data_IF_505033839096
#
_entry.id   IF_505033839096
#
_cell.length_a   1.000
_cell.length_b   1.000
_cell.length_c   1.000
_cell.angle_alpha   90.00
_cell.angle_beta   90.00
_cell.angle_gamma   90.00
#
_symmetry.space_group_name_H-M   'P 1'
#
loop_
_entity.id
_entity.type
_entity.pdbx_description
1 polymer ?
#
# COMPACT_ATOMS: atom_id res chain seq x y z
N UNK A 1 -1.36 20.93 17.00
CA UNK A 1 -0.87 20.70 15.81
C UNK A 1 -1.62 19.57 15.33
N UNK A 2 -2.46 19.46 14.99
CA UNK A 2 -3.39 17.98 15.28
C UNK A 2 -3.75 17.45 13.36
N UNK A 3 -4.23 18.38 12.95
CA UNK A 3 -4.98 18.07 11.16
C UNK A 3 -3.52 17.86 9.87
N UNK A 4 -3.32 16.97 9.45
CA UNK A 4 -2.57 16.86 8.80
C UNK A 4 -1.12 16.69 8.74
N UNK A 5 -0.28 17.85 8.76
CA UNK A 5 1.24 17.55 9.00
C UNK A 5 1.34 19.10 10.51
N UNK A 6 0.20 19.29 10.84
CA UNK A 6 0.36 20.20 11.99
C UNK A 6 0.29 21.86 11.46
N UNK A 7 -0.23 22.25 10.24
CA UNK A 7 0.62 23.38 9.73
C UNK A 7 -0.51 24.06 10.42
N UNK A 8 -1.59 24.10 11.26
CA UNK A 8 -2.48 24.98 11.96
C UNK A 8 -1.81 25.15 12.84
N UNK A 9 -1.06 24.45 13.47
CA UNK A 9 -0.04 25.06 14.60
C UNK A 9 0.57 26.27 14.73
N UNK A 10 1.28 26.22 13.75
CA UNK A 10 2.01 27.17 13.20
C UNK A 10 1.51 28.68 13.49
N UNK A 11 0.44 28.67 12.88
CA UNK A 11 -0.50 29.98 13.12
C UNK A 11 -0.54 29.96 14.65
N UNK A 12 -0.91 29.18 15.22
CA UNK A 12 -1.43 29.74 16.72
C UNK A 12 0.48 30.52 17.32
N UNK A 13 1.19 29.47 16.91
CA UNK A 13 2.47 29.97 17.14
C UNK A 13 2.92 31.17 17.40
N UNK A 14 2.67 31.88 15.63
CA UNK A 14 2.85 32.73 15.30
C UNK A 14 1.94 34.14 15.77
N UNK A 15 0.99 33.93 17.18
CA UNK A 15 0.16 34.16 17.87
C UNK A 15 0.66 34.23 19.40
N UNK A 16 1.74 33.72 19.43
CA UNK A 16 2.13 33.40 20.82
C UNK A 16 1.41 32.14 21.54
N UNK A 17 0.66 31.56 20.85
CA UNK A 17 0.25 30.29 21.39
C UNK A 17 1.69 29.38 21.92
N UNK A 18 1.27 28.56 23.37
CA UNK A 18 2.05 26.87 23.13
C UNK A 18 1.11 26.41 22.63
N UNK A 19 2.00 25.38 22.11
CA UNK A 19 1.58 23.89 20.94
C UNK A 19 1.93 23.01 21.79
N UNK A 20 1.26 21.80 21.07
CA UNK A 20 1.74 20.43 21.02
C UNK A 20 1.81 19.99 19.62
N UNK A 21 2.63 19.44 19.13
CA UNK A 21 2.81 18.60 17.84
C UNK A 21 2.15 17.04 18.08
N UNK A 22 1.11 16.98 17.28
CA UNK A 22 0.28 15.52 17.10
C UNK A 22 -0.41 15.54 15.34
N UNK A 23 0.43 15.87 14.64
CA UNK A 23 0.17 15.29 13.13
C UNK A 23 -0.41 14.08 13.24
N UNK A 24 -1.65 14.13 12.38
CA UNK A 24 -2.13 12.97 12.43
C UNK A 24 -2.03 12.32 10.87
N UNK A 25 -0.89 12.78 10.32
CA UNK A 25 -0.27 12.28 8.93
C UNK A 25 1.15 11.63 9.39
N UNK A 26 1.41 11.65 10.82
CA UNK A 26 2.91 11.28 11.33
C UNK A 26 2.63 10.33 12.28
N UNK A 27 2.05 11.02 13.33
CA UNK A 27 1.72 10.30 14.62
C UNK A 27 0.18 10.27 14.97
N UNK A 28 -0.93 9.68 14.47
CA UNK A 28 -1.61 9.10 14.24
C UNK A 28 -1.28 7.30 14.77
N UNK A 29 -1.22 6.56 16.00
CA UNK A 29 -0.99 5.11 16.10
C UNK A 29 -1.99 4.13 15.33
N UNK A 30 -2.95 4.80 15.02
CA UNK A 30 -4.17 3.92 14.50
C UNK A 30 -4.12 3.73 12.98
N UNK A 31 -2.87 3.91 12.27
CA UNK A 31 -2.48 3.87 10.90
C UNK A 31 -1.89 2.27 10.86
N UNK A 32 -1.68 1.94 10.09
CA UNK A 32 -0.88 0.57 9.66
C UNK A 32 0.65 0.49 10.00
N UNK A 33 1.29 -0.32 10.77
CA UNK A 33 2.88 -0.01 10.86
C UNK A 33 3.92 -0.69 10.13
N UNK A 34 3.28 -1.55 9.56
CA UNK A 34 4.24 -2.00 8.89
C UNK A 34 3.15 -2.31 7.13
N UNK A 35 3.71 -3.19 6.03
CA UNK A 35 2.85 -3.72 4.88
C UNK A 35 1.85 -4.50 5.11
N UNK A 36 0.09 -3.77 4.67
CA UNK A 36 -0.75 -3.60 5.03
C UNK A 36 -1.16 -5.28 4.89
N UNK A 37 -0.63 -6.07 3.98
CA UNK A 37 -1.07 -7.54 3.86
C UNK A 37 -1.08 -8.26 5.11
N UNK A 38 0.19 -7.82 6.31
CA UNK A 38 0.47 -8.72 7.38
C UNK A 38 -0.67 -8.33 8.46
N UNK A 39 -1.11 -6.43 8.18
CA UNK A 39 -1.75 -5.61 9.41
C UNK A 39 -2.75 -6.28 9.22
N UNK A 40 -3.65 -6.05 10.91
CA UNK A 40 -5.09 -6.47 11.16
C UNK A 40 -5.51 -5.39 10.63
N UNK A 41 -7.26 -4.91 10.01
CA UNK A 41 -7.72 -3.76 9.55
C UNK A 41 -7.86 -2.43 10.50
N UNK A 42 -7.32 -1.72 9.88
CA UNK A 42 -7.06 -0.36 10.91
C UNK A 42 -7.62 0.93 9.53
N UNK A 43 -6.98 1.87 10.14
CA UNK A 43 -7.17 3.72 9.43
C UNK A 43 -6.25 3.09 8.41
N UNK A 44 -6.69 4.20 6.80
CA UNK A 44 -5.80 3.96 6.23
C UNK A 44 -4.47 4.32 6.51
N UNK A 45 -3.92 4.14 5.42
CA UNK A 45 -2.08 4.91 5.78
C UNK A 45 -1.67 4.19 6.06
N UNK A 46 -0.01 4.67 6.16
CA UNK A 46 0.91 4.10 7.04
C UNK A 46 1.84 4.85 8.02
N UNK A 47 2.19 4.78 9.17
CA UNK A 47 2.94 5.35 10.00
C UNK A 47 3.92 3.86 10.85
N UNK A 48 4.91 3.66 9.77
CA UNK A 48 5.79 2.63 10.88
C UNK A 48 6.73 3.55 11.27
N UNK A 49 7.30 2.41 12.59
CA UNK A 49 8.33 2.67 13.36
C UNK A 49 9.19 3.62 12.84
N UNK A 50 9.75 3.49 12.01
CA UNK A 50 11.09 4.42 11.01
C UNK A 50 10.54 5.63 10.18
N UNK A 51 8.96 5.99 9.80
CA UNK A 51 8.40 7.38 9.73
C UNK A 51 8.32 8.32 10.98
N UNK A 52 7.88 7.32 12.39
CA UNK A 52 7.98 8.17 13.17
C UNK A 52 9.04 8.73 13.95
N UNK A 53 10.08 7.51 14.57
CA UNK A 53 11.15 7.95 14.23
C UNK A 53 12.15 9.16 13.68
N UNK A 54 11.71 9.12 12.02
CA UNK A 54 11.96 10.38 11.46
C UNK A 54 11.53 11.53 11.57
N UNK A 55 10.64 11.73 11.95
CA UNK A 55 9.90 12.67 12.55
C UNK A 55 10.44 13.21 12.82
N UNK A 56 10.51 14.96 12.52
CA UNK A 56 10.70 15.95 13.36
C UNK A 56 10.24 17.15 13.67
N UNK A 57 9.80 17.56 14.29
CA UNK A 57 8.54 18.51 15.04
C UNK A 57 8.81 19.87 14.37
N UNK A 58 10.19 20.22 14.46
CA UNK A 58 10.88 21.37 14.70
C UNK A 58 11.22 21.28 13.07
N UNK A 59 10.20 22.47 12.39
CA UNK A 59 11.14 23.10 10.76
C UNK A 59 12.35 24.08 10.80
N UNK A 60 13.17 24.23 9.94
CA UNK A 60 14.55 24.94 9.69
C UNK A 60 13.72 26.27 10.05
N UNK A 61 12.41 26.44 9.14
CA UNK A 61 12.09 27.63 9.26
C UNK A 61 11.36 28.55 10.38
N UNK A 62 11.42 27.76 11.22
CA UNK A 62 10.32 27.81 13.02
C UNK A 62 11.75 29.25 13.28
N UNK A 63 11.46 30.59 13.66
CA UNK A 63 11.60 31.64 14.68
C UNK A 63 12.56 30.69 15.84
N UNK A 64 13.19 31.40 16.41
CA UNK A 64 13.59 30.83 18.39
C UNK A 64 12.35 31.15 19.07
N UNK A 65 11.53 32.04 18.65
CA UNK A 65 10.05 32.29 19.52
C UNK A 65 9.13 31.26 18.98
N UNK A 66 9.14 30.77 17.90
CA UNK A 66 8.33 29.90 17.67
C UNK A 66 8.71 28.43 17.84
N UNK A 67 9.67 28.00 18.21
CA UNK A 67 10.45 26.64 19.22
C UNK A 67 10.22 26.89 19.92
N UNK A 68 10.65 28.02 20.99
CA UNK A 68 10.04 28.11 22.65
C UNK A 68 8.53 28.01 22.82
N UNK A 69 7.98 28.22 22.19
CA UNK A 69 5.98 27.68 21.97
C UNK A 69 5.90 26.16 22.15
N UNK A 70 6.72 25.78 21.37
CA UNK A 70 6.50 24.19 21.51
C UNK A 70 6.70 23.66 22.82
N UNK A 71 5.86 22.45 23.43
CA UNK A 71 5.87 22.05 24.42
C UNK A 71 6.12 20.65 24.28
N UNK A 72 6.07 19.93 22.86
CA UNK A 72 6.37 18.88 22.73
C UNK A 72 5.21 18.00 21.31
N UNK A 73 5.59 16.72 21.53
CA UNK A 73 5.08 15.63 20.70
C UNK A 73 4.18 14.78 21.50
N UNK A 74 2.97 13.97 20.52
CA UNK A 74 2.07 13.56 21.13
C UNK A 74 1.78 12.55 20.32
N UNK A 75 1.55 11.32 20.68
CA UNK A 75 0.82 10.04 19.48
C UNK A 75 -0.40 10.36 19.84
N UNK A 76 -1.26 10.10 19.02
CA UNK A 76 -2.86 9.95 18.91
C UNK A 76 -3.26 8.46 18.40
N UNK A 77 -4.04 7.94 19.85
CA UNK A 77 -4.81 6.64 19.22
C UNK A 77 -5.99 6.67 19.57
N UNK A 78 -6.93 6.35 18.43
CA UNK A 78 -8.83 6.12 18.70
C UNK A 78 -9.05 4.91 18.43
N UNK A 79 -9.72 4.28 19.15
CA UNK A 79 -10.40 3.23 19.02
C UNK A 79 -11.62 2.39 18.43
N UNK A 80 -11.46 3.05 17.45
CA UNK A 80 -12.87 2.52 16.32
C UNK A 80 -12.42 1.08 15.33
N UNK A 81 -11.11 0.92 15.67
CA UNK A 81 -10.82 -0.88 14.82
C UNK A 81 -10.23 -1.98 16.03
N UNK A 82 -10.45 -1.15 17.17
CA UNK A 82 -9.79 -2.28 18.92
C UNK A 82 -11.14 -2.47 19.08
N UNK A 83 -11.34 -3.72 19.22
CA UNK A 83 -12.63 -4.63 20.51
C UNK A 83 -11.75 -4.98 21.89
N UNK A 84 -10.76 -5.34 22.30
CA UNK A 84 -10.05 -5.26 23.00
C UNK A 84 -8.69 -4.50 23.66
N UNK A 85 -8.13 -4.56 25.06
CA UNK A 85 -6.67 -4.23 25.05
C UNK A 85 -5.57 -4.26 24.29
N UNK A 86 -5.63 -5.48 23.94
CA UNK A 86 -4.07 -6.56 23.12
C UNK A 86 -4.15 -5.53 21.41
N UNK A 87 -5.38 -5.54 21.04
CA UNK A 87 -5.16 -4.39 19.87
C UNK A 87 -4.65 -3.14 19.82
N UNK A 88 -5.46 -2.08 21.19
CA UNK A 88 -4.44 -0.83 21.54
C UNK A 88 -3.19 -1.32 21.57
N UNK A 89 -2.64 -2.08 22.59
CA UNK A 89 -1.14 -2.40 22.34
C UNK A 89 -0.44 -2.75 21.27
N UNK A 90 -1.24 -3.50 20.61
CA UNK A 90 -0.54 -3.73 19.09
C UNK A 90 -0.17 -2.51 18.60
N UNK A 91 -1.36 -1.72 18.51
CA UNK A 91 -1.02 -0.42 17.48
C UNK A 91 -0.46 0.77 18.41
N UNK A 92 -0.20 0.23 19.46
CA UNK A 92 1.15 1.23 20.02
C UNK A 92 2.24 1.52 20.19
N UNK A 93 2.62 0.04 20.50
CA UNK A 93 3.79 -0.41 20.98
C UNK A 93 4.29 -1.33 19.22
N UNK A 94 5.04 -0.63 18.88
CA UNK A 94 6.45 -0.55 19.65
C UNK A 94 6.79 1.11 19.45
N UNK A 95 5.66 1.84 18.89
CA UNK A 95 5.88 3.17 18.01
C UNK A 95 5.82 4.03 19.26
N UNK A 96 4.98 4.06 19.93
CA UNK A 96 5.20 4.80 21.15
C UNK A 96 6.52 5.24 21.59
N UNK A 97 7.62 4.07 21.46
CA UNK A 97 9.39 4.31 21.87
C UNK A 97 9.84 5.27 20.91
N UNK A 98 9.00 5.24 19.35
CA UNK A 98 9.85 6.24 18.72
C UNK A 98 9.37 8.20 18.94
N UNK A 99 7.99 7.67 18.93
CA UNK A 99 7.45 9.12 19.62
C UNK A 99 8.35 9.62 21.10
N UNK A 100 8.59 8.93 22.11
CA UNK A 100 9.59 9.48 23.43
C UNK A 100 10.90 9.44 22.72
N UNK A 101 11.21 9.09 22.01
CA UNK A 101 12.95 8.99 20.76
C UNK A 101 12.89 10.05 20.34
N UNK A 102 11.59 10.76 19.92
CA UNK A 102 11.48 12.17 19.28
C UNK A 102 11.55 13.07 20.20
N UNK A 103 10.69 12.75 21.10
CA UNK A 103 9.85 13.96 21.88
C UNK A 103 11.33 14.43 22.86
N UNK A 104 12.63 13.06 23.33
CA UNK A 104 13.48 13.58 24.44
C UNK A 104 15.06 13.53 24.07
N UNK A 105 15.34 13.39 22.80
CA UNK A 105 16.24 13.64 21.92
C UNK A 105 16.55 14.07 21.27
N UNK A 106 17.42 15.05 21.05
CA UNK A 106 17.71 16.22 19.92
C UNK A 106 18.14 15.48 18.79
N UNK A 107 17.80 16.26 17.81
CA UNK A 107 17.94 15.36 16.16
C UNK A 107 19.10 14.88 15.81
N UNK A 108 20.60 15.90 16.15
CA UNK A 108 21.95 15.97 16.00
C UNK A 108 22.63 14.21 17.03
N UNK A 109 21.28 13.84 17.82
CA UNK A 109 22.48 12.75 18.80
C UNK A 109 21.95 11.47 18.56
N UNK A 110 20.09 11.25 17.27
CA UNK A 110 19.36 10.26 17.19
C UNK A 110 20.41 9.51 16.09
N UNK A 111 20.55 8.15 16.50
CA UNK A 111 20.87 6.99 15.55
C UNK A 111 19.94 5.99 15.80
N UNK A 112 19.39 5.52 14.45
CA UNK A 112 18.79 4.78 14.50
C UNK A 112 19.19 3.23 14.76
N UNK A 113 20.42 2.66 14.40
CA UNK A 113 20.94 1.21 14.91
C UNK A 113 20.94 1.27 16.66
N UNK A 114 21.52 2.07 17.10
CA UNK A 114 21.21 2.56 18.95
C UNK A 114 19.90 2.31 19.44
N UNK A 115 18.71 3.06 18.60
CA UNK A 115 17.20 3.22 19.19
C UNK A 115 17.06 1.74 18.67
N UNK A 116 17.42 0.92 17.78
CA UNK A 116 16.72 -0.22 17.57
C UNK A 116 17.40 -1.33 18.70
N UNK A 117 18.47 -0.99 19.02
CA UNK A 117 19.52 -2.01 20.23
C UNK A 117 18.55 -1.65 21.29
N UNK A 118 17.97 -0.77 22.01
CA UNK A 118 17.45 -0.07 22.91
C UNK A 118 15.95 -0.97 22.54
N UNK A 119 15.65 -0.58 21.27
CA UNK A 119 13.99 -0.96 21.26
C UNK A 119 13.55 -2.28 21.44
N UNK A 120 14.97 -3.49 20.93
CA UNK A 120 15.35 -5.03 21.65
C UNK A 120 15.28 -5.58 22.73
N UNK A 121 15.79 -4.40 24.18
CA UNK A 121 15.33 -4.37 25.24
C UNK A 121 13.86 -4.13 25.28
N UNK A 122 13.57 -2.84 25.05
CA UNK A 122 12.31 -2.55 25.92
C UNK A 122 11.40 -3.40 25.09
N UNK A 123 11.34 -4.04 24.24
CA UNK A 123 10.33 -5.42 23.95
C UNK A 123 11.03 -6.24 24.77
N UNK A 124 11.50 -6.73 25.26
CA UNK A 124 11.92 -7.99 26.16
C UNK A 124 11.20 -7.59 27.30
N UNK A 125 11.27 -6.24 27.81
CA UNK A 125 10.31 -5.85 28.93
C UNK A 125 8.81 -6.15 28.64
N UNK A 126 8.15 -5.20 27.56
CA UNK A 126 6.92 -6.01 27.08
C UNK A 126 6.60 -7.08 26.68
N UNK A 127 7.52 -8.16 26.73
CA UNK A 127 7.50 -9.78 26.99
C UNK A 127 7.00 -10.30 28.11
N UNK A 128 7.64 -10.04 29.40
CA UNK A 128 7.77 -9.87 30.52
C UNK A 128 6.59 -9.72 31.32
N UNK A 129 5.97 -8.61 31.05
CA UNK A 129 5.04 -7.98 31.15
C UNK A 129 3.67 -8.52 30.59
N UNK A 130 3.77 -9.00 29.57
CA UNK A 130 2.71 -9.55 29.05
C UNK A 130 1.70 -8.99 28.36
N UNK A 131 2.86 -7.51 27.62
CA UNK A 131 2.33 -6.43 26.66
C UNK A 131 2.29 -6.81 25.56
N UNK A 132 1.15 -6.88 24.46
CA UNK A 132 1.43 -7.04 22.71
C UNK A 132 1.76 -5.69 22.37
N UNK A 133 2.57 -6.31 21.25
CA UNK A 133 3.58 -5.31 20.58
C UNK A 133 3.42 -5.79 18.90
N UNK A 134 3.39 -5.18 18.11
CA UNK A 134 3.15 -5.50 16.44
C UNK A 134 4.88 -5.47 16.69
N UNK A 135 5.08 -6.52 14.85
CA UNK A 135 6.52 -7.65 15.03
C UNK A 135 6.25 -6.61 13.46
N UNK A 136 5.85 -5.69 12.90
CA UNK A 136 5.58 -5.55 11.47
C UNK A 136 7.02 -5.12 11.04
N UNK A 137 7.63 -3.94 12.05
CA UNK A 137 9.12 -3.53 11.78
C UNK A 137 10.06 -4.75 11.23
N UNK A 138 9.75 -5.91 10.88
CA UNK A 138 10.46 -7.55 10.85
C UNK A 138 10.10 -8.25 9.58
N UNK A 139 8.75 -7.18 9.00
CA UNK A 139 7.91 -7.69 7.69
C UNK A 139 8.88 -7.19 6.78
N UNK A 140 8.28 -8.03 5.70
CA UNK A 140 9.15 -7.52 4.08
C UNK A 140 8.02 -7.27 3.37
N UNK A 141 8.35 -5.46 2.75
CA UNK A 141 7.72 -4.90 2.18
C UNK A 141 8.23 -5.12 0.45
N UNK A 142 7.72 -5.64 -0.50
CA UNK A 142 7.79 -5.68 -1.88
C UNK A 142 7.59 -4.87 -2.77
N UNK A 143 8.11 -5.25 -3.89
CA UNK A 143 7.79 -4.20 -5.02
C UNK A 143 8.09 -5.14 -6.40
N UNK A 144 6.95 -5.26 -7.00
CA UNK A 144 6.84 -5.84 -8.42
C UNK A 144 6.98 -4.91 -9.76
N UNK A 145 8.20 -4.12 -10.39
CA UNK A 145 8.06 -3.48 -11.61
C UNK A 145 7.80 -4.45 -12.39
N UNK A 146 7.13 -4.01 -13.65
CA UNK A 146 6.93 -4.26 -14.64
C UNK A 146 8.34 -3.94 -15.89
N UNK A 147 8.75 -4.45 -16.61
CA UNK A 147 10.36 -4.20 -17.13
C UNK A 147 9.93 -4.76 -18.35
N UNK A 148 9.00 -4.67 -19.21
CA UNK A 148 9.01 -5.17 -20.73
C UNK A 148 9.70 -6.46 -20.94
N UNK A 149 8.79 -7.28 -20.60
CA UNK A 149 9.09 -8.89 -20.75
C UNK A 149 9.36 -9.46 -19.84
N UNK A 150 10.02 -8.93 -18.62
CA UNK A 150 10.52 -9.12 -17.12
C UNK A 150 9.73 -8.64 -16.29
N UNK A 151 10.00 -9.13 -15.15
CA UNK A 151 9.08 -8.46 -13.74
C UNK A 151 10.60 -8.00 -12.65
N UNK A 152 10.91 -7.37 -12.23
CA UNK A 152 11.75 -7.13 -11.38
C UNK A 152 11.45 -7.00 -9.77
N UNK A 153 11.69 -8.13 -9.35
CA UNK A 153 11.38 -7.73 -7.30
C UNK A 153 12.33 -7.33 -6.62
N UNK A 154 11.90 -7.04 -5.85
CA UNK A 154 12.80 -6.07 -4.56
C UNK A 154 11.76 -6.29 -3.29
N UNK A 155 12.69 -6.61 -2.38
CA UNK A 155 12.26 -6.97 -1.49
C UNK A 155 13.20 -6.17 0.33
N UNK A 156 12.58 -5.31 0.93
CA UNK A 156 12.96 -4.35 1.51
C UNK A 156 12.47 -4.84 3.21
N UNK A 157 13.09 -4.39 3.96
CA UNK A 157 12.59 -4.47 5.96
C UNK A 157 13.58 -3.11 6.15
N UNK A 158 12.68 -2.37 7.28
CA UNK A 158 13.20 -1.60 7.96
C UNK A 158 13.87 -1.92 8.94
N UNK A 159 14.68 -2.80 9.19
CA UNK A 159 15.43 -3.36 10.28
C UNK A 159 16.59 -4.09 9.56
N UNK A 160 17.76 -2.57 9.71
CA UNK A 160 18.66 -2.81 8.69
C UNK A 160 19.45 -4.43 9.29
N UNK A 161 19.44 -5.08 10.54
CA UNK A 161 20.31 -5.93 11.50
C UNK A 161 19.42 -7.64 11.11
N UNK A 162 18.59 -7.44 9.90
CA UNK A 162 18.03 -8.98 9.23
C UNK A 162 18.75 -9.35 8.58
N UNK A 163 18.14 -10.76 7.77
CA UNK A 163 18.67 -11.07 6.94
C UNK A 163 17.25 -11.52 5.92
N UNK A 164 16.97 -11.05 4.64
CA UNK A 164 15.63 -11.59 4.07
C UNK A 164 16.21 -12.82 3.27
N UNK A 165 15.42 -13.88 3.61
CA UNK A 165 15.76 -15.07 2.88
C UNK A 165 14.43 -15.36 2.29
N UNK A 166 14.81 -16.47 1.25
CA UNK A 166 13.49 -16.56 -0.19
C UNK A 166 14.16 -17.63 -0.49
N UNK A 167 12.76 -18.24 -0.82
CA UNK A 167 12.74 -19.32 -1.85
C UNK A 167 11.54 -18.99 -3.35
N UNK A 168 11.65 -19.50 -4.17
CA UNK A 168 10.75 -19.52 -5.51
C UNK A 168 10.32 -20.23 -5.89
N UNK A 169 9.68 -21.46 -5.41
CA UNK A 169 8.94 -22.20 -5.49
C UNK A 169 7.64 -22.86 -4.68
N UNK A 170 7.69 -21.72 -3.55
CA UNK A 170 6.41 -21.98 -3.17
C UNK A 170 6.55 -22.79 -1.45
N UNK A 171 7.96 -22.94 -1.37
CA UNK A 171 8.52 -23.85 -0.16
C UNK A 171 8.82 -22.57 1.00
N UNK A 172 8.93 -22.86 1.95
CA UNK A 172 8.63 -22.13 3.68
C UNK A 172 10.23 -21.97 3.07
N UNK A 173 10.83 -20.46 3.69
CA UNK A 173 11.52 -20.28 3.80
C UNK A 173 12.59 -20.18 4.87
N UNK A 174 14.26 -20.75 4.97
CA UNK A 174 14.10 -21.35 6.62
C UNK A 174 15.77 -20.25 6.24
N UNK A 175 16.62 -20.25 7.61
CA UNK A 175 17.91 -19.36 7.80
C UNK A 175 18.72 -20.32 6.93
N UNK A 176 18.84 -20.88 6.03
CA UNK A 176 19.31 -21.94 4.96
C UNK A 176 18.97 -20.98 3.60
N UNK A 177 17.84 -21.05 3.54
CA UNK A 177 17.38 -20.50 2.06
C UNK A 177 18.22 -19.86 1.67
N UNK A 178 18.36 -19.25 0.12
CA UNK A 178 18.60 -17.59 -0.48
C UNK A 178 19.06 -16.83 0.03
N UNK A 179 19.99 -16.02 0.23
CA UNK A 179 19.95 -14.96 0.84
C UNK A 179 19.70 -13.62 0.02
N UNK A 180 18.60 -12.91 0.28
CA UNK A 180 18.18 -12.18 -1.01
C UNK A 180 19.23 -10.82 -0.48
N UNK A 181 20.19 -10.25 -1.34
CA UNK A 181 21.27 -8.97 -1.57
C UNK A 181 21.04 -7.82 -2.50
N UNK A 182 20.18 -8.67 -3.47
CA UNK A 182 19.38 -7.52 -4.83
C UNK A 182 18.30 -8.13 -4.86
N UNK A 183 17.57 -6.90 -5.96
CA UNK A 183 16.53 -6.74 -6.66
C UNK A 183 17.30 -7.85 -8.27
N UNK A 184 16.27 -8.61 -8.29
CA UNK A 184 16.50 -9.62 -9.20
C UNK A 184 15.34 -9.75 -10.51
N UNK A 185 15.23 -10.63 -11.46
CA UNK A 185 14.40 -10.63 -12.41
C UNK A 185 13.56 -12.03 -12.79
N UNK A 186 12.24 -11.44 -12.89
CA UNK A 186 11.05 -12.77 -12.68
C UNK A 186 10.81 -12.90 -14.21
N UNK A 187 10.87 -13.90 -15.05
CA UNK A 187 10.05 -14.28 -16.77
C UNK A 187 9.37 -15.08 -16.76
N UNK A 188 8.62 -15.71 -15.64
CA UNK A 188 7.88 -16.94 -15.40
C UNK A 188 7.10 -17.28 -14.41
N UNK A 189 6.18 -17.55 -14.32
CA UNK A 189 4.92 -17.70 -13.11
C UNK A 189 5.66 -18.68 -11.95
N UNK A 190 5.72 -18.19 -10.33
CA UNK A 190 6.19 -18.44 -9.60
C UNK A 190 5.71 -18.32 -8.02
N UNK A 191 6.08 -19.14 -7.21
CA UNK A 191 5.51 -18.56 -5.82
C UNK A 191 6.67 -18.07 -5.06
N UNK A 192 7.01 -16.86 -5.00
CA UNK A 192 8.16 -16.28 -4.14
C UNK A 192 7.78 -16.54 -2.76
N UNK A 193 8.36 -17.29 -1.86
CA UNK A 193 8.02 -16.94 -0.32
C UNK A 193 9.37 -16.29 0.03
N UNK A 194 9.12 -15.06 1.28
CA UNK A 194 10.45 -14.70 1.87
C UNK A 194 9.84 -14.35 3.47
N UNK A 195 11.38 -14.94 4.20
CA UNK A 195 11.03 -13.95 5.51
C UNK A 195 12.21 -13.39 6.04
N UNK A 196 12.35 -12.65 7.22
CA UNK A 196 13.46 -12.45 7.48
C UNK A 196 14.38 -13.12 9.04
N UNK A 197 15.09 -13.03 9.07
CA UNK A 197 16.11 -13.87 10.58
C UNK A 197 16.91 -12.78 10.97
N UNK A 198 16.89 -13.21 12.24
CA UNK A 198 18.17 -12.79 12.86
C UNK A 198 18.50 -14.36 13.92
N UNK A 199 20.11 -14.18 13.69
CA UNK A 199 20.89 -15.19 14.45
C UNK A 199 20.31 -16.53 14.00
N UNK A 200 19.33 -17.20 12.99
CA UNK A 200 18.66 -18.16 12.40
C UNK A 200 17.17 -18.23 13.03
N UNK A 201 16.83 -17.27 13.73
CA UNK A 201 15.17 -17.42 13.90
C UNK A 201 14.38 -16.47 13.19
N UNK A 202 13.75 -16.66 12.40
CA UNK A 202 12.73 -15.77 12.01
C UNK A 202 11.97 -14.98 13.01
N UNK A 203 12.16 -13.49 12.68
CA UNK A 203 11.11 -12.53 13.26
C UNK A 203 10.12 -12.07 12.63
N UNK A 204 10.02 -11.69 11.19
CA UNK A 204 9.12 -11.20 10.65
C UNK A 204 7.84 -12.59 10.37
N UNK A 205 6.59 -12.30 9.71
CA UNK A 205 5.83 -12.90 9.16
C UNK A 205 6.58 -13.46 7.51
N UNK A 206 6.03 -14.59 7.34
CA UNK A 206 6.61 -14.96 6.11
C UNK A 206 5.40 -14.32 5.03
N UNK A 207 6.06 -13.48 3.95
CA UNK A 207 5.54 -12.85 2.71
C UNK A 207 5.29 -13.99 1.71
N UNK A 208 4.07 -14.39 1.33
CA UNK A 208 3.57 -15.59 0.18
C UNK A 208 3.16 -14.37 -1.27
N UNK A 209 4.05 -14.38 -2.22
CA UNK A 209 3.97 -13.55 -3.72
C UNK A 209 4.00 -14.36 -4.41
N UNK A 210 2.70 -14.42 -4.96
CA UNK A 210 2.58 -15.30 -6.32
C UNK A 210 2.41 -14.59 -7.70
N UNK A 211 3.64 -14.49 -8.31
CA UNK A 211 3.76 -13.96 -9.54
C UNK A 211 2.63 -14.92 -10.79
N UNK A 212 1.97 -14.23 -11.04
CA UNK A 212 0.64 -14.67 -11.83
C UNK A 212 1.20 -14.51 -13.59
N UNK A 213 1.01 -15.11 -14.56
CA UNK A 213 2.05 -14.86 -15.97
C UNK A 213 0.31 -14.67 -16.80
N UNK A 214 0.20 -14.10 -17.58
CA UNK A 214 -1.02 -14.06 -18.63
C UNK A 214 0.52 -13.01 -20.40
N UNK A 215 -1.16 -13.01 -21.12
CA UNK A 215 -0.59 -12.25 -22.16
C UNK A 215 -0.01 -10.75 -21.99
N UNK A 216 -0.97 -10.11 -20.64
CA UNK A 216 -0.22 -8.50 -20.47
C UNK A 216 0.79 -8.25 -19.35
N UNK A 217 0.86 -9.14 -18.70
CA UNK A 217 2.10 -9.52 -17.48
C UNK A 217 3.06 -9.10 -18.29
N UNK A 218 3.92 -7.93 -17.74
CA UNK A 218 5.04 -7.44 -17.59
C UNK A 218 5.41 -6.74 -19.27
N UNK A 219 3.96 -6.81 -19.95
CA UNK A 219 3.85 -5.82 -21.53
C UNK A 219 4.27 -4.25 -20.88
N UNK A 220 4.43 -3.19 -22.00
CA UNK A 220 4.54 -2.11 -21.85
C UNK A 220 3.11 -1.06 -21.61
N UNK A 221 2.76 -0.45 -20.96
CA UNK A 221 1.39 0.17 -20.86
C UNK A 221 1.86 1.51 -21.66
N UNK A 222 1.82 2.18 -22.33
CA UNK A 222 1.72 3.54 -23.13
C UNK A 222 0.81 4.30 -22.25
N UNK A 223 1.64 6.03 -22.19
CA UNK A 223 1.07 6.49 -21.74
C UNK A 223 0.79 7.02 -20.22
N UNK A 224 1.15 5.70 -19.43
CA UNK A 224 0.92 5.21 -17.84
C UNK A 224 1.67 5.82 -17.21
N UNK A 225 0.96 6.46 -16.35
CA UNK A 225 1.84 7.39 -14.99
C UNK A 225 2.46 5.74 -14.27
N UNK A 226 3.28 5.59 -13.18
CA UNK A 226 4.43 4.63 -12.39
C UNK A 226 2.80 3.52 -11.63
N UNK A 227 1.92 4.22 -10.93
CA UNK A 227 0.67 4.01 -10.50
C UNK A 227 0.16 2.84 -11.30
N UNK A 228 -0.09 3.00 -12.30
CA UNK A 228 -0.70 2.48 -13.22
C UNK A 228 -0.39 0.96 -13.88
N UNK A 229 1.28 0.96 -13.49
CA UNK A 229 1.77 -0.22 -13.98
C UNK A 229 2.06 -2.02 -13.32
N UNK A 230 1.27 -0.99 -12.06
CA UNK A 230 0.71 -2.47 -11.08
C UNK A 230 0.02 -3.40 -12.05
N UNK A 231 -0.81 -3.08 -12.55
CA UNK A 231 -1.92 -3.80 -13.71
C UNK A 231 -1.67 -5.03 -14.40
N UNK A 232 -0.16 -4.71 -14.81
CA UNK A 232 0.93 -5.57 -15.46
C UNK A 232 1.63 -6.16 -14.92
N UNK A 233 1.65 -6.49 -13.63
CA UNK A 233 2.66 -6.66 -12.38
C UNK A 233 2.84 -8.47 -12.24
N UNK A 234 1.35 -8.92 -12.16
CA UNK A 234 1.76 -10.47 -12.19
C UNK A 234 1.25 -10.69 -10.73
N UNK A 235 0.68 -9.54 -10.00
CA UNK A 235 0.56 -9.72 -8.40
C UNK A 235 -0.88 -9.28 -8.26
N UNK A 236 -1.54 -9.97 -7.34
CA UNK A 236 -2.90 -9.79 -6.87
C UNK A 236 -3.15 -8.50 -5.53
N UNK A 237 -3.91 -7.84 -6.02
CA UNK A 237 -4.23 -6.48 -4.40
C UNK A 237 -5.15 -7.64 -3.52
N UNK A 238 -4.55 -7.30 -2.05
CA UNK A 238 -5.13 -7.25 -1.16
C UNK A 238 -6.83 -6.70 -0.73
N UNK A 239 -7.18 -7.18 0.23
CA UNK A 239 -8.66 -6.68 0.50
C UNK A 239 -8.62 -5.14 1.39
N UNK A 240 -7.14 -4.75 1.09
CA UNK A 240 -6.91 -3.31 1.62
C UNK A 240 -7.07 -2.58 0.14
N UNK A 241 -7.38 -1.83 -0.01
CA UNK A 241 -7.51 -0.55 -1.64
C UNK A 241 -6.43 -0.13 -1.29
N UNK A 242 -5.64 0.19 -0.17
CA UNK A 242 -4.64 1.36 -0.38
C UNK A 242 -3.10 0.69 -0.10
N UNK A 243 -3.25 -0.76 -0.76
CA UNK A 243 -1.79 -1.75 -0.61
C UNK A 243 -0.88 -0.93 -1.84
N UNK A 244 -0.31 -1.66 -2.07
CA UNK A 244 0.96 -1.09 -3.41
C UNK A 244 -0.05 -1.94 -4.42
N UNK A 245 -0.55 -2.33 -4.47
CA UNK A 245 -0.74 -3.49 -5.47
C UNK A 245 -2.00 -3.11 -6.77
N UNK A 246 -2.87 -1.80 -5.96
CA UNK A 246 -3.68 -1.40 -6.30
C UNK A 246 -3.24 0.45 -7.06
N UNK A 247 -4.03 0.43 -8.20
CA UNK A 247 -4.07 1.44 -9.33
C UNK A 247 -5.41 1.84 -8.70
N UNK A 248 -5.37 3.05 -8.73
CA UNK A 248 -6.52 3.79 -7.89
C UNK A 248 -6.70 5.33 -8.18
N UNK A 249 -7.76 5.67 -8.89
CA UNK A 249 -8.30 7.16 -9.22
C UNK A 249 -9.37 7.22 -8.66
N UNK A 250 -10.15 8.53 -8.40
CA UNK A 250 -10.76 9.45 -7.79
C UNK A 250 -11.51 10.72 -9.10
N UNK A 251 -12.22 10.11 -9.90
CA UNK A 251 -12.36 10.85 -10.63
C UNK A 251 -14.13 10.47 -11.33
N UNK A 252 -15.08 11.02 -11.56
CA UNK A 252 -16.18 11.14 -12.35
C UNK A 252 -16.12 10.93 -13.87
N UNK A 253 -15.22 11.48 -14.37
CA UNK A 253 -14.87 10.94 -15.92
C UNK A 253 -14.19 9.78 -16.45
N UNK A 254 -13.75 9.52 -17.27
CA UNK A 254 -13.09 8.26 -18.28
C UNK A 254 -10.89 8.13 -17.80
N UNK A 255 -11.29 7.19 -17.71
CA UNK A 255 -9.87 6.86 -17.45
C UNK A 255 -9.55 5.54 -18.36
N UNK A 256 -8.33 6.05 -19.36
CA UNK A 256 -7.59 5.40 -20.45
C UNK A 256 -6.27 4.78 -20.09
N UNK A 257 -6.24 3.60 -20.34
CA UNK A 257 -5.03 2.69 -20.72
C UNK A 257 -4.71 1.83 -21.99
N UNK A 258 -3.41 1.95 -22.38
CA UNK A 258 -3.36 1.19 -23.89
C UNK A 258 -1.71 0.15 -23.02
N UNK A 259 -1.79 -1.26 -23.48
CA UNK A 259 -1.36 -2.22 -23.39
C UNK A 259 -0.43 -2.53 -24.99
N UNK A 260 0.49 -2.12 -25.27
CA UNK A 260 1.26 -2.99 -25.87
C UNK A 260 2.11 -4.35 -25.68
N UNK A 261 0.97 -5.64 -26.84
CA UNK A 261 1.31 -6.81 -26.82
C UNK A 261 2.72 -7.23 -27.41
N UNK A 262 3.33 -6.31 -28.01
CA UNK A 262 4.54 -6.44 -28.75
C UNK A 262 4.32 -6.71 -30.18
N UNK A 263 3.62 -7.83 -30.43
CA UNK A 263 2.91 -8.72 -31.54
C UNK A 263 1.21 -8.66 -31.54
N UNK A 264 0.87 -9.07 -32.35
CA UNK A 264 -0.45 -9.31 -32.82
C UNK A 264 -0.66 -10.62 -31.84
N UNK A 265 -2.06 -10.52 -31.44
CA UNK A 265 -1.98 -11.76 -30.67
C UNK A 265 -3.86 -12.08 -30.87
N UNK A 266 -4.09 -12.90 -30.80
CA UNK A 266 -5.52 -13.68 -30.61
C UNK A 266 -5.73 -13.71 -28.76
N UNK A 267 -6.86 -12.90 -29.07
CA UNK A 267 -7.61 -12.54 -26.77
C UNK A 267 -9.00 -13.30 -27.17
N UNK A 268 -9.03 -14.20 -26.38
CA UNK A 268 -10.20 -14.89 -25.89
C UNK A 268 -11.05 -14.27 -24.87
N UNK A 269 -9.80 -13.71 -24.24
CA UNK A 269 -10.23 -13.24 -22.65
C UNK A 269 -9.56 -12.00 -21.94
N UNK A 270 -10.45 -10.88 -21.30
CA UNK A 270 -9.87 -10.02 -20.62
C UNK A 270 -10.55 -9.69 -19.69
N UNK A 271 -10.08 -10.05 -18.27
CA UNK A 271 -10.33 -9.58 -16.85
C UNK A 271 -9.73 -8.61 -16.12
N UNK A 272 -10.74 -7.94 -15.26
CA UNK A 272 -9.94 -6.68 -14.70
C UNK A 272 -10.60 -7.32 -13.87
N UNK A 273 -9.29 -7.41 -12.34
CA UNK A 273 -9.74 -7.23 -11.28
C UNK A 273 -9.81 -5.98 -10.16
N UNK A 274 -10.81 -6.13 -9.58
CA UNK A 274 -11.48 -4.78 -9.07
C UNK A 274 -11.68 -5.12 -7.16
N UNK A 275 -11.61 -3.97 -6.38
CA UNK A 275 -12.33 -4.27 -5.31
C UNK A 275 -13.06 -3.17 -4.95
N UNK A 276 -14.13 -3.84 -4.18
CA UNK A 276 -15.45 -2.87 -3.55
C UNK A 276 -14.99 -2.73 -1.72
N UNK A 277 -15.36 -1.45 -1.63
CA UNK A 277 -15.05 -1.34 -0.07
C UNK A 277 -15.84 -0.33 -0.01
N UNK A 278 -17.46 -0.80 0.93
CA UNK A 278 -18.46 0.42 0.29
C UNK A 278 -18.26 1.40 1.94
N UNK A 279 -17.50 0.75 2.97
CA UNK A 279 -17.38 2.21 3.81
C UNK A 279 -16.45 2.59 3.63
N UNK A 280 -15.72 2.78 2.42
CA UNK A 280 -14.54 3.87 2.06
C UNK A 280 -15.17 4.33 0.94
N UNK A 281 -16.22 3.96 0.56
CA UNK A 281 -16.49 4.85 -1.09
C UNK A 281 -15.35 4.44 -2.40
N UNK A 282 -14.79 3.13 -2.26
CA UNK A 282 -14.14 2.58 -2.81
C UNK A 282 -15.02 1.25 -3.78
N UNK A 283 -15.54 1.50 -5.37
CA UNK A 283 -16.54 0.72 -5.81
C UNK A 283 -15.89 0.30 -7.37
N UNK A 284 -16.71 -0.21 -8.01
CA UNK A 284 -16.37 -0.56 -9.21
C UNK A 284 -16.59 0.22 -10.26
N UNK A 285 -15.71 0.06 -11.54
CA UNK A 285 -16.12 1.13 -12.42
C UNK A 285 -18.02 1.26 -13.03
N UNK A 286 -18.69 2.15 -13.59
CA UNK A 286 -20.03 1.93 -14.23
C UNK A 286 -20.07 1.37 -15.26
N UNK A 287 -19.25 1.75 -16.10
CA UNK A 287 -18.98 0.91 -17.58
C UNK A 287 -17.33 0.67 -17.79
N UNK A 288 -17.07 -0.08 -18.55
CA UNK A 288 -15.53 -0.55 -19.10
C UNK A 288 -15.71 -0.93 -20.59
N UNK A 289 -14.89 -0.39 -21.32
CA UNK A 289 -14.76 -0.55 -22.23
C UNK A 289 -13.53 -1.08 -23.29
N UNK A 290 -13.02 -2.30 -24.22
CA UNK A 290 -12.15 -2.67 -24.67
C UNK A 290 -12.02 -2.57 -26.12
N UNK A 291 -11.04 -1.89 -26.27
CA UNK A 291 -10.57 -1.16 -27.90
C UNK A 291 -9.12 -1.83 -28.52
N UNK A 292 -9.23 -2.73 -29.41
CA UNK A 292 -8.36 -3.45 -29.77
C UNK A 292 -7.62 -1.91 -31.40
N UNK A 293 -5.99 -2.18 -31.51
CA UNK A 293 -5.58 -1.73 -32.88
C UNK A 293 -4.51 -2.59 -33.06
N UNK A 294 -4.14 -2.21 -34.80
CA UNK A 294 -2.71 -3.25 -34.61
C UNK A 294 -1.87 -1.78 -34.95
N UNK A 295 -1.70 -0.48 -35.00
CA UNK A 295 -0.82 0.19 -35.16
C UNK A 295 -0.86 1.56 -34.03
N UNK A 296 -1.69 1.01 -32.93
CA UNK A 296 -2.25 2.55 -32.07
C UNK A 296 -2.45 4.06 -32.67
N UNK A 297 -3.01 3.78 -33.50
CA UNK A 297 -4.21 4.92 -33.94
C UNK A 297 -5.33 5.01 -34.53
N UNK A 298 -5.91 3.65 -35.04
CA UNK A 298 -7.34 3.20 -35.19
C UNK A 298 -7.77 2.58 -33.77
N UNK A 299 -8.76 2.39 -33.39
CA UNK A 299 -9.30 1.65 -32.16
C UNK A 299 -10.92 1.07 -33.07
N UNK A 300 -10.79 -0.33 -32.59
CA UNK A 300 -12.03 -0.99 -32.72
C UNK A 300 -12.47 -1.37 -31.04
N UNK A 301 -13.68 -1.10 -30.97
CA UNK A 301 -14.40 -1.77 -30.26
C UNK A 301 -14.55 -3.24 -29.85
N UNK A 302 -13.87 -3.64 -29.40
CA UNK A 302 -14.44 -5.30 -28.43
C UNK A 302 -15.17 -5.60 -28.18
N UNK A 303 -15.50 -5.35 -26.83
CA UNK A 303 -16.36 -5.42 -25.50
C UNK A 303 -16.88 -3.88 -25.22
N UNK A 304 -17.50 -4.52 -24.47
CA UNK A 304 -18.51 -3.67 -23.34
C UNK A 304 -19.05 -3.74 -22.23
N UNK A 305 -19.32 -3.46 -20.98
CA UNK A 305 -20.13 -4.03 -19.96
C UNK A 305 -20.36 -2.81 -19.44
N UNK A 306 -21.62 -2.42 -18.67
CA UNK A 306 -22.25 -1.53 -18.12
C UNK A 306 -23.21 -2.20 -16.72
N UNK A 307 -22.37 -1.62 -15.61
CA UNK A 307 -22.60 -2.19 -14.51
C UNK A 307 -24.03 -1.53 -13.95
N UNK A 308 -25.18 -1.74 -13.09
CA UNK A 308 -25.74 -1.07 -12.79
C UNK A 308 -25.61 -0.86 -11.70
N UNK A 309 -26.27 0.35 -10.79
CA UNK A 309 -25.69 1.05 -9.51
C UNK A 309 -25.89 0.06 -7.94
N UNK A 310 -27.02 -0.67 -8.01
CA UNK A 310 -26.95 -1.90 -7.03
C UNK A 310 -25.87 -3.21 -7.41
N UNK A 311 -25.33 -3.21 -8.39
CA UNK A 311 -23.93 -3.70 -8.41
C UNK A 311 -22.55 -3.11 -7.98
N UNK A 312 -22.50 -1.42 -8.79
CA UNK A 312 -21.21 -1.37 -8.42
C UNK A 312 -21.11 -0.89 -6.47
N UNK A 313 -22.63 -0.27 -5.89
CA UNK A 313 -22.56 0.58 -4.34
C UNK A 313 -23.21 -0.86 -3.87
N UNK A 314 -22.64 -2.25 -4.20
CA UNK A 314 -23.03 -3.34 -3.29
C UNK A 314 -22.32 -3.12 -1.76
N UNK A 315 -22.86 -3.08 -0.54
CA UNK A 315 -22.22 -3.25 0.77
C UNK A 315 -21.55 -4.01 0.81
N UNK A 316 -20.09 -4.09 1.50
CA UNK A 316 -18.84 -4.95 1.97
C UNK A 316 -17.99 -4.61 1.30
N UNK A 317 -16.66 -5.06 1.62
CA UNK A 317 -15.39 -5.26 1.39
C UNK A 317 -15.16 -6.69 0.72
N UNK A 318 -14.91 -6.96 -0.45
CA UNK A 318 -14.21 -7.89 -1.36
C UNK A 318 -13.97 -7.75 -2.91
N UNK A 319 -13.05 -8.86 -3.34
CA UNK A 319 -12.42 -8.42 -4.40
C UNK A 319 -13.48 -9.16 -5.44
N UNK A 320 -13.27 -8.59 -6.37
CA UNK A 320 -14.14 -9.15 -7.70
C UNK A 320 -13.57 -9.23 -9.15
N UNK A 321 -14.19 -10.02 -9.87
CA UNK A 321 -13.35 -10.14 -11.58
C UNK A 321 -14.48 -9.47 -12.46
N UNK A 322 -13.75 -8.66 -13.38
CA UNK A 322 -14.69 -8.33 -14.33
C UNK A 322 -14.39 -9.01 -15.84
N UNK A 323 -15.22 -9.68 -16.04
CA UNK A 323 -14.53 -10.78 -17.52
C UNK A 323 -15.10 -10.57 -18.42
N UNK A 324 -14.32 -10.01 -19.23
CA UNK A 324 -15.24 -9.92 -21.02
C UNK A 324 -14.34 -11.02 -21.79
N UNK A 325 -15.37 -11.70 -22.44
CA UNK A 325 -15.01 -12.53 -23.70
C UNK A 325 -14.69 -11.66 -24.97
N UNK A 326 -13.73 -12.26 -25.48
CA UNK A 326 -13.48 -11.14 -26.87
C UNK A 326 -12.87 -12.87 -27.63
N UNK A 327 -13.08 -12.54 -28.52
CA UNK A 327 -12.96 -13.11 -29.83
C UNK A 327 -12.47 -12.88 -31.72
N UNK A 328 -11.14 -11.90 -31.08
CA UNK A 328 -10.36 -10.82 -31.80
C UNK A 328 -8.70 -11.13 -31.85
N UNK A 329 -8.27 -10.34 -33.03
CA UNK A 329 -6.94 -10.20 -32.88
C UNK A 329 -6.29 -8.78 -32.64
N UNK A 330 -5.10 -8.67 -31.90
CA UNK A 330 -5.26 -7.18 -32.09
C UNK A 330 -3.27 -7.24 -31.28
N UNK A 331 -2.37 -6.23 -31.67
CA UNK A 331 -1.49 -5.87 -30.60
C UNK A 331 -1.80 -5.10 -29.77
N UNK A 332 -2.18 -3.75 -30.01
CA UNK A 332 -2.50 -2.50 -28.78
C UNK A 332 -3.80 -3.18 -28.30
N UNK A 333 -4.06 -3.22 -26.69
CA UNK A 333 -5.25 -3.20 -26.03
C UNK A 333 -5.66 -2.43 -25.79
N UNK A 334 -6.36 -1.34 -25.60
CA UNK A 334 -6.78 -0.12 -24.70
C UNK A 334 -8.32 -0.32 -24.08
N UNK A 335 -8.30 0.10 -22.62
CA UNK A 335 -9.30 -0.25 -21.96
C UNK A 335 -9.75 1.22 -21.24
N UNK A 336 -10.87 1.72 -21.14
CA UNK A 336 -11.37 2.78 -20.82
C UNK A 336 -12.35 2.45 -19.49
N UNK A 337 -12.01 3.11 -18.49
CA UNK A 337 -13.04 2.94 -17.22
C UNK A 337 -13.79 4.41 -17.39
N UNK A 338 -14.69 3.84 -17.10
CA UNK A 338 -15.40 5.26 -16.43
C UNK A 338 -16.03 4.76 -15.06
N UNK A 339 -15.82 6.25 -14.91
CA UNK A 339 -15.51 6.22 -12.78
C UNK A 339 -17.01 5.97 -12.65
N UNK A 340 -17.56 5.47 -10.92
CA UNK A 340 -18.58 5.08 -10.60
C UNK A 340 -19.38 6.24 -9.89
N UNK A 341 -18.74 7.32 -10.14
CA UNK A 341 -20.03 8.73 -10.25
C UNK A 341 -20.00 8.78 -8.15
N UNK A 342 -20.68 9.72 -7.82
CA UNK A 342 -20.54 10.32 -6.71
C UNK A 342 -21.81 8.93 -5.91
N UNK A 343 -21.47 8.49 -4.58
CA UNK A 343 -21.99 7.71 -3.88
C UNK A 343 -23.42 7.88 -3.94
N UNK A 344 -24.68 7.05 -4.49
CA UNK A 344 -26.18 7.61 -3.66
C UNK A 344 -26.05 7.87 -2.06
N UNK A 345 -27.40 8.72 -2.09
CA UNK A 345 -27.79 9.19 -0.74
C UNK A 345 -27.66 8.41 0.39
N UNK A 346 -27.98 6.87 -0.32
CA UNK A 346 -28.43 6.02 0.96
C UNK A 346 -27.50 5.69 1.34
N UNK A 347 -25.97 5.44 0.70
CA UNK A 347 -24.60 5.43 0.97
C UNK A 347 -24.04 5.79 2.26
N UNK A 348 -22.97 5.32 3.37
CA UNK A 348 -21.98 5.91 4.47
C UNK A 348 -21.94 6.91 4.06
N UNK A 349 -21.11 7.58 2.68
CA UNK A 349 -20.72 8.81 2.02
C UNK A 349 -21.39 9.57 0.87
N UNK A 350 -22.72 10.03 1.64
CA UNK A 350 -23.36 10.69 0.10
C UNK A 350 -22.55 11.42 -0.43
N UNK A 351 -23.10 11.62 -1.28
CA UNK A 351 -22.33 12.76 -2.62
C UNK A 351 -21.06 12.50 -3.13
N UNK A 352 -19.80 12.07 -2.03
CA UNK A 352 -18.50 11.92 -2.16
C UNK A 352 -18.71 11.10 -3.78
N UNK A 353 -17.28 11.60 -3.96
CA UNK A 353 -16.88 10.60 -5.75
C UNK A 353 -16.48 9.65 -5.34
N UNK A 354 -16.90 8.62 -6.04
CA UNK A 354 -16.65 7.16 -5.32
C UNK A 354 -14.78 7.09 -6.50
N UNK A 355 -14.56 5.79 -5.54
CA UNK A 355 -13.09 5.92 -5.69
C UNK A 355 -13.14 4.66 -6.68
N UNK A 356 -12.23 4.06 -7.51
CA UNK A 356 -12.38 2.95 -8.57
C UNK A 356 -10.79 2.47 -8.27
N UNK A 357 -10.79 1.17 -8.03
CA UNK A 357 -9.22 0.88 -7.75
C UNK A 357 -9.14 -0.71 -8.45
N UNK A 358 -7.78 -0.96 -9.58
CA UNK A 358 -8.12 -2.43 -10.17
C UNK A 358 -6.69 -2.72 -9.75
N UNK A 359 -6.56 -4.01 -9.62
CA UNK A 359 -5.09 -4.15 -9.48
C UNK A 359 -4.33 -5.13 -10.43
N UNK A 360 -5.25 -5.86 -11.13
CA UNK A 360 -4.15 -6.87 -12.49
C UNK A 360 -5.37 -6.81 -13.93
N UNK A 361 -4.29 -6.67 -14.91
CA UNK A 361 -5.30 -7.14 -16.23
C UNK A 361 -4.81 -8.05 -16.56
N UNK A 362 -5.68 -9.41 -16.71
CA UNK A 362 -5.12 -10.47 -17.30
C UNK A 362 -6.30 -10.61 -18.64
N UNK A 363 -5.12 -10.90 -19.54
CA UNK A 363 -5.53 -11.71 -20.81
C UNK A 363 -4.98 -12.93 -21.02
N UNK A 364 -6.22 -13.52 -21.64
CA UNK A 364 -6.01 -15.05 -22.02
C UNK A 364 -5.92 -15.08 -23.50
#
# INVERSE_FOLDING_TARGET
GWQGYGQAALKAARQGHRFVMTPARVLYLIRYQGPQWFEPVTYFGNNTLKDIYDYEPVERSWTTKMRSLLMGIQGSMWTEFCNKPEEVEYLIFPRLAAVAEGAWTFPVYKDWDRFLAALDNFTGHLDVKGITYARSMYNIQHKVTPMDGSLQVELECIRPDVEIRYTTNGSQPTAKSSLYERKWQVTTPQIIKSATFKNGKQMGQTLTLPIQWNKATAKRMLRSNPVERVMVNGVRGSLKYTDSEWASWTRNDSIAFTLDLRKREHLNKLVLGCINNYGMGVHKPKRVEVWLSNEDIEYWKVASKELDPEEIFREGTFIEELPFNLDDTGRYVRVILFGAGECPLTHVRPGQEARVCVDELIIE
#
